data_IF_503006496000
#
_entry.id   IF_503006496000
#
_cell.length_a   1.000
_cell.length_b   1.000
_cell.length_c   1.000
_cell.angle_alpha   90.00
_cell.angle_beta   90.00
_cell.angle_gamma   90.00
#
_symmetry.space_group_name_H-M   'P 1'
#
loop_
_entity.id
_entity.type
_entity.pdbx_description
1 polymer ?
#
# COMPACT_ATOMS: atom_id res chain seq x y z
N UNK A 1 -9.37 28.72 -0.99
CA UNK A 1 -10.20 27.03 -1.26
C UNK A 1 -9.13 27.45 -3.40
N UNK A 2 -7.91 26.73 -2.88
CA UNK A 2 -7.24 26.72 -4.86
C UNK A 2 -8.06 25.43 -5.70
N UNK A 3 -9.07 25.43 -6.08
CA UNK A 3 -9.78 24.56 -6.59
C UNK A 3 -9.31 24.27 -8.22
N UNK A 4 -9.51 23.59 -8.88
CA UNK A 4 -10.08 23.38 -10.29
C UNK A 4 -10.95 22.07 -10.33
N UNK A 5 -12.53 22.81 -11.00
CA UNK A 5 -13.83 22.00 -11.23
C UNK A 5 -13.85 22.01 -13.15
N UNK A 6 -13.81 20.94 -13.58
CA UNK A 6 -14.20 21.21 -15.10
C UNK A 6 -15.14 19.28 -15.36
N UNK A 7 -16.33 19.77 -15.86
CA UNK A 7 -16.84 18.83 -16.17
C UNK A 7 -18.59 18.97 -15.65
N UNK A 8 -19.62 18.50 -15.81
CA UNK A 8 -20.79 18.09 -15.35
C UNK A 8 -20.51 17.95 -13.79
N UNK A 9 -21.24 18.43 -12.60
CA UNK A 9 -21.03 17.64 -11.61
C UNK A 9 -19.28 17.61 -10.71
N UNK A 10 -18.34 18.02 -11.46
CA UNK A 10 -16.89 17.84 -11.15
C UNK A 10 -16.90 18.80 -9.73
N UNK A 11 -16.19 17.98 -7.98
CA UNK A 11 -15.60 18.99 -7.27
C UNK A 11 -14.32 18.53 -7.33
N UNK A 12 -13.81 19.70 -7.02
CA UNK A 12 -12.54 19.89 -6.42
C UNK A 12 -12.43 20.96 -5.25
N UNK A 13 -13.24 20.53 -4.36
CA UNK A 13 -13.04 21.45 -3.00
C UNK A 13 -11.35 21.18 -2.20
N UNK A 14 -10.97 21.95 -1.39
CA UNK A 14 -9.84 21.86 -0.49
C UNK A 14 -8.72 21.49 -1.62
N UNK A 15 -8.40 22.72 -2.76
CA UNK A 15 -7.11 22.47 -3.42
C UNK A 15 -7.03 21.26 -4.10
N UNK A 16 -8.07 20.52 -4.63
CA UNK A 16 -8.13 19.54 -5.56
C UNK A 16 -8.73 19.94 -6.94
N UNK A 17 -7.91 19.04 -7.85
CA UNK A 17 -8.16 19.25 -8.88
C UNK A 17 -9.03 17.85 -9.79
N UNK A 18 -10.18 17.92 -10.34
CA UNK A 18 -11.36 17.38 -11.13
C UNK A 18 -11.54 17.69 -12.16
N UNK A 19 -11.29 16.81 -12.87
CA UNK A 19 -11.88 17.05 -14.61
C UNK A 19 -12.55 15.53 -14.85
N UNK A 20 -13.82 16.00 -15.54
CA UNK A 20 -14.60 14.59 -15.67
C UNK A 20 -15.57 15.23 -15.16
N UNK A 21 -16.88 14.31 -15.88
CA UNK A 21 -18.62 14.40 -15.58
C UNK A 21 -18.21 13.69 -14.44
N UNK A 22 -19.01 14.13 -13.17
CA UNK A 22 -18.86 13.61 -11.73
C UNK A 22 -17.32 13.41 -11.36
N UNK A 23 -16.33 14.14 -11.33
CA UNK A 23 -14.95 13.70 -11.00
C UNK A 23 -15.09 13.97 -9.73
N UNK A 24 -14.17 13.58 -8.28
CA UNK A 24 -14.49 14.03 -7.70
C UNK A 24 -12.84 14.07 -6.74
N UNK A 25 -12.30 14.85 -6.87
CA UNK A 25 -11.03 15.31 -5.79
C UNK A 25 -10.76 16.32 -4.62
N UNK A 26 -11.85 16.04 -4.04
CA UNK A 26 -12.05 16.50 -2.58
C UNK A 26 -10.79 16.28 -2.00
N UNK A 27 -10.49 17.39 -0.98
CA UNK A 27 -9.01 17.63 0.01
C UNK A 27 -7.51 17.05 -0.56
N UNK A 28 -7.06 17.85 -1.37
CA UNK A 28 -5.65 17.76 -1.94
C UNK A 28 -5.45 16.84 -2.88
N UNK A 29 -7.04 16.20 -3.25
CA UNK A 29 -7.01 15.15 -4.62
C UNK A 29 -6.93 15.69 -6.38
N UNK A 30 -6.59 14.62 -6.77
CA UNK A 30 -6.48 14.51 -8.03
C UNK A 30 -7.78 13.66 -8.91
N UNK A 31 -8.78 13.87 -9.93
CA UNK A 31 -9.70 13.39 -10.56
C UNK A 31 -9.82 13.71 -11.64
N UNK A 32 -9.05 12.75 -12.65
CA UNK A 32 -9.33 12.94 -14.28
C UNK A 32 -9.81 11.73 -14.67
N UNK A 33 -11.29 11.73 -15.26
CA UNK A 33 -12.17 10.56 -15.77
C UNK A 33 -13.57 10.98 -15.58
N UNK A 34 -14.44 10.43 -16.47
CA UNK A 34 -16.01 10.54 -16.11
C UNK A 34 -15.72 9.33 -14.49
N UNK A 35 -16.87 9.92 -13.22
CA UNK A 35 -16.82 9.39 -11.96
C UNK A 35 -15.09 8.80 -11.65
N UNK A 36 -14.30 9.75 -11.91
CA UNK A 36 -12.70 9.28 -11.17
C UNK A 36 -13.12 10.17 -9.86
N UNK A 37 -12.78 9.10 -8.90
CA UNK A 37 -12.79 10.00 -7.46
C UNK A 37 -11.49 9.86 -6.79
N UNK A 38 -10.50 11.02 -6.64
CA UNK A 38 -9.13 10.89 -6.21
C UNK A 38 -9.29 11.57 -4.93
N UNK A 39 -9.79 11.37 -3.97
CA UNK A 39 -10.24 12.20 -2.13
C UNK A 39 -8.87 12.26 -1.72
N UNK A 40 -8.80 13.08 -0.72
CA UNK A 40 -7.84 12.66 0.46
C UNK A 40 -6.06 12.57 0.31
N UNK A 41 -5.96 13.33 -0.23
CA UNK A 41 -4.45 13.21 -1.20
C UNK A 41 -4.52 11.93 -1.98
N UNK A 42 -5.26 11.86 -2.15
CA UNK A 42 -5.49 10.88 -3.83
C UNK A 42 -5.49 11.36 -4.91
N UNK A 43 -4.59 10.07 -6.20
CA UNK A 43 -4.48 10.55 -7.36
C UNK A 43 -5.50 9.46 -8.19
N UNK A 44 -6.55 9.57 -8.66
CA UNK A 44 -7.55 8.39 -9.56
C UNK A 44 -7.64 9.28 -11.02
N UNK A 45 -6.95 7.96 -11.89
CA UNK A 45 -6.91 9.00 -13.44
C UNK A 45 -7.69 7.81 -14.13
N UNK A 46 -8.73 7.69 -14.70
CA UNK A 46 -9.27 6.83 -15.69
C UNK A 46 -10.69 6.87 -15.49
N UNK A 47 -11.48 6.38 -16.38
CA UNK A 47 -12.76 6.17 -16.23
C UNK A 47 -13.74 5.47 -15.11
N UNK A 48 -13.91 5.62 -14.06
CA UNK A 48 -14.51 4.95 -13.07
C UNK A 48 -13.17 4.83 -11.70
N UNK A 49 -11.93 5.54 -12.16
CA UNK A 49 -10.69 4.74 -11.44
C UNK A 49 -11.09 5.54 -9.84
N UNK A 50 -10.67 4.73 -8.66
CA UNK A 50 -11.14 5.14 -7.27
C UNK A 50 -10.05 4.90 -6.28
N UNK A 51 -9.58 6.43 -5.45
CA UNK A 51 -8.66 5.58 -4.50
C UNK A 51 -9.99 5.37 -3.16
N UNK A 52 -10.79 4.96 -3.28
CA UNK A 52 -11.77 4.59 -2.00
C UNK A 52 -11.12 5.32 -0.62
N UNK A 53 -11.07 6.93 -0.91
CA UNK A 53 -10.62 7.65 0.37
C UNK A 53 -9.33 6.91 0.82
N UNK A 54 -8.63 6.24 0.48
CA UNK A 54 -7.16 5.58 0.86
C UNK A 54 -6.13 6.98 0.83
N UNK A 55 -5.65 7.30 2.09
CA UNK A 55 -4.67 8.16 1.82
C UNK A 55 -3.47 8.53 0.79
N UNK A 56 -3.24 9.32 0.52
CA UNK A 56 -1.81 9.17 -0.40
C UNK A 56 -1.52 7.64 -1.40
N UNK A 57 -2.69 7.50 -1.69
CA UNK A 57 -3.38 6.18 -2.75
C UNK A 57 -3.06 6.57 -4.37
N UNK A 58 -3.29 5.83 -5.13
CA UNK A 58 -3.08 6.54 -6.75
C UNK A 58 -3.73 5.39 -7.15
N UNK A 59 -4.76 5.43 -7.73
CA UNK A 59 -5.15 4.57 -9.22
C UNK A 59 -5.34 4.99 -10.23
N UNK A 60 -4.52 4.35 -11.17
CA UNK A 60 -4.72 4.26 -12.46
C UNK A 60 -5.13 3.31 -13.48
N UNK A 61 -5.82 3.91 -13.91
CA UNK A 61 -6.47 3.07 -15.53
C UNK A 61 -7.95 2.80 -15.26
N UNK A 62 -8.60 2.49 -16.47
CA UNK A 62 -10.38 2.55 -16.34
C UNK A 62 -10.46 1.61 -15.49
N UNK A 63 -11.68 1.96 -14.42
CA UNK A 63 -11.83 1.20 -13.03
C UNK A 63 -10.92 0.83 -12.62
N UNK A 64 -10.07 1.50 -12.32
CA UNK A 64 -8.90 1.20 -11.04
C UNK A 64 -9.13 1.36 -9.72
N UNK A 65 -8.97 0.43 -8.58
CA UNK A 65 -9.15 1.67 -7.66
C UNK A 65 -8.01 0.94 -6.12
N UNK A 66 -8.05 1.38 -5.35
CA UNK A 66 -7.24 1.18 -4.08
C UNK A 66 -7.93 0.66 -2.79
N UNK A 67 -7.54 -0.62 -2.05
CA UNK A 67 -7.38 -0.77 -1.34
C UNK A 67 -7.10 -0.63 0.15
N UNK A 68 -5.57 -0.02 0.04
CA UNK A 68 -5.09 -0.01 1.04
C UNK A 68 -4.38 2.05 0.89
N UNK A 69 -3.55 2.07 1.78
CA UNK A 69 -3.46 3.48 2.39
C UNK A 69 -2.19 3.65 1.69
N UNK A 70 -1.34 4.57 0.60
CA UNK A 70 -0.36 4.72 -0.12
C UNK A 70 -0.36 3.29 -1.35
N UNK A 71 -1.16 2.96 -1.57
CA UNK A 71 -1.08 1.74 -2.80
C UNK A 71 -1.16 2.40 -4.33
N UNK A 72 -0.43 2.23 -5.01
CA UNK A 72 -0.50 2.39 -6.74
C UNK A 72 -1.21 1.00 -6.72
N UNK A 73 -2.41 1.09 -7.28
CA UNK A 73 -3.16 0.19 -7.94
C UNK A 73 -3.69 0.41 -9.77
N UNK A 74 -3.62 -0.67 -10.43
CA UNK A 74 -3.91 -0.48 -11.76
C UNK A 74 -5.28 -1.68 -11.94
N UNK A 75 -6.20 -1.42 -12.77
CA UNK A 75 -7.16 -2.86 -12.88
C UNK A 75 -6.31 -3.57 -14.34
N UNK A 76 -6.13 -4.87 -14.51
CA UNK A 76 -5.22 -5.28 -15.45
C UNK A 76 -6.49 -5.25 -17.08
N UNK A 77 -7.45 -5.82 -17.03
CA UNK A 77 -8.21 -5.87 -18.43
C UNK A 77 -9.41 -4.53 -18.51
N UNK A 78 -9.74 -3.48 -16.95
CA UNK A 78 -10.72 -2.36 -17.30
C UNK A 78 -11.72 -3.18 -17.14
N UNK A 79 -12.23 -4.26 -17.86
CA UNK A 79 -13.60 -4.71 -18.47
C UNK A 79 -14.24 -5.34 -17.28
N UNK A 80 -13.39 -5.55 -16.20
CA UNK A 80 -14.20 -5.80 -14.76
C UNK A 80 -14.59 -4.67 -13.93
N UNK A 81 -15.82 -4.63 -14.02
CA UNK A 81 -16.66 -3.62 -12.76
C UNK A 81 -16.01 -3.62 -10.69
N UNK A 82 -15.46 -4.78 -11.14
CA UNK A 82 -15.16 -5.79 -9.18
C UNK A 82 -13.68 -5.04 -9.20
N UNK A 83 -12.57 -5.11 -10.04
CA UNK A 83 -11.45 -5.21 -9.92
C UNK A 83 -10.74 -6.88 -9.92
N UNK A 84 -11.33 -7.54 -10.18
CA UNK A 84 -11.25 -9.46 -9.91
C UNK A 84 -9.58 -9.10 -10.37
N UNK A 85 -8.67 -8.68 -11.13
CA UNK A 85 -7.00 -8.67 -11.37
C UNK A 85 -6.49 -7.34 -11.30
N UNK A 86 -5.92 -7.18 -10.20
CA UNK A 86 -4.57 -5.94 -10.47
C UNK A 86 -3.23 -6.46 -10.07
N UNK A 87 -2.65 -5.41 -10.53
CA UNK A 87 -1.17 -4.92 -10.37
C UNK A 87 -1.05 -4.20 -9.64
N UNK A 88 -0.29 -3.92 -8.35
CA UNK A 88 -0.01 -2.89 -7.49
C UNK A 88 0.92 -2.69 -6.64
N UNK A 89 1.64 -1.72 -6.43
CA UNK A 89 2.67 -1.20 -5.15
C UNK A 89 1.99 -0.98 -3.86
N UNK A 90 2.75 -1.83 -2.62
CA UNK A 90 2.33 -1.28 -1.19
C UNK A 90 3.94 -0.66 -0.83
N UNK A 91 3.74 0.06 -0.19
CA UNK A 91 4.99 1.28 0.61
C UNK A 91 4.37 1.22 2.11
N UNK A 92 5.86 1.25 2.61
CA UNK A 92 5.96 1.04 4.18
C UNK A 92 6.76 1.87 5.08
N UNK A 93 6.59 2.58 5.89
CA UNK A 93 7.55 3.20 6.63
C UNK A 93 7.53 3.87 7.83
N UNK A 94 8.44 3.32 8.71
CA UNK A 94 8.37 3.74 10.07
C UNK A 94 9.77 3.51 10.71
N UNK A 95 10.12 4.35 12.18
CA UNK A 95 10.85 4.03 12.89
C UNK A 95 11.34 3.34 14.23
N UNK A 96 11.75 2.82 14.87
CA UNK A 96 12.36 1.83 15.59
C UNK A 96 13.46 2.14 16.82
N UNK A 97 13.22 2.13 18.10
CA UNK A 97 14.24 2.91 19.10
C UNK A 97 14.91 1.87 20.27
N UNK A 98 14.70 0.41 20.26
CA UNK A 98 14.59 -0.71 20.90
C UNK A 98 14.76 -2.15 19.93
N UNK A 99 15.22 -2.73 20.61
CA UNK A 99 15.79 -4.12 19.92
C UNK A 99 14.16 -5.17 20.41
N UNK A 100 13.40 -4.33 20.27
CA UNK A 100 11.55 -4.97 20.27
C UNK A 100 11.24 -5.37 18.87
N UNK A 101 10.88 -6.82 17.95
CA UNK A 101 9.98 -6.54 17.10
C UNK A 101 8.62 -5.64 17.05
N UNK A 102 8.76 -5.28 15.86
CA UNK A 102 7.16 -3.98 15.85
C UNK A 102 6.68 -3.90 14.37
N UNK A 103 5.32 -3.80 14.21
CA UNK A 103 4.71 -3.78 13.05
C UNK A 103 4.75 -2.63 12.68
N UNK A 104 5.60 -2.57 10.80
CA UNK A 104 5.38 -1.15 10.33
C UNK A 104 4.35 -1.20 9.28
N UNK A 105 3.42 -0.29 9.01
CA UNK A 105 2.16 0.06 8.23
C UNK A 105 2.28 0.62 7.37
N UNK A 106 1.35 0.86 6.98
CA UNK A 106 1.33 1.25 5.05
C UNK A 106 1.19 3.13 5.16
N UNK A 107 1.92 3.72 4.32
CA UNK A 107 2.31 4.85 4.41
C UNK A 107 3.00 5.40 5.56
N UNK A 108 3.26 4.54 7.03
CA UNK A 108 3.38 4.61 8.00
C UNK A 108 2.17 5.40 8.46
N UNK A 109 1.16 5.21 8.39
CA UNK A 109 -0.16 5.86 8.90
C UNK A 109 -0.09 4.55 10.05
N UNK A 110 -0.26 5.09 11.59
CA UNK A 110 -1.19 4.20 12.58
C UNK A 110 -2.44 3.10 12.17
N UNK A 111 -1.56 1.94 12.34
CA UNK A 111 -3.07 0.88 11.96
C UNK A 111 -3.36 0.89 10.67
N UNK A 112 -2.96 1.28 9.55
CA UNK A 112 -3.27 1.01 8.48
C UNK A 112 -2.70 0.44 7.79
N UNK A 113 -2.78 -1.10 7.71
CA UNK A 113 -2.53 -2.69 7.61
C UNK A 113 -2.76 -2.71 6.24
N UNK A 114 -1.67 -3.46 5.33
CA UNK A 114 -1.76 -4.53 4.34
C UNK A 114 -3.42 -5.21 4.48
N UNK A 115 -4.14 -4.76 3.80
CA UNK A 115 -5.21 -5.77 4.40
C UNK A 115 -5.07 -7.07 2.77
N UNK A 116 -5.43 -7.81 2.90
CA UNK A 116 -5.99 -9.07 1.84
C UNK A 116 -7.38 -9.10 1.31
N UNK A 117 -7.61 -8.82 0.35
CA UNK A 117 -9.14 -9.01 -0.37
C UNK A 117 -9.21 -9.93 -0.06
N UNK A 118 -11.00 -10.24 0.18
CA UNK A 118 -11.79 -11.14 0.61
C UNK A 118 -11.32 -12.03 -0.91
N UNK A 119 -12.05 -13.41 -0.55
CA UNK A 119 -11.47 -14.91 -1.55
C UNK A 119 -10.29 -14.31 -3.08
N UNK A 120 -8.96 -13.97 -2.28
CA UNK A 120 -8.38 -13.26 -3.00
C UNK A 120 -7.03 -14.41 -2.58
N UNK A 121 -5.81 -14.06 -3.59
CA UNK A 121 -4.50 -14.90 -3.33
C UNK A 121 -3.43 -13.45 -4.18
N UNK A 122 -2.68 -13.39 -3.58
CA UNK A 122 -1.67 -12.38 -3.77
C UNK A 122 -0.36 -12.67 -3.29
N UNK A 123 0.14 -12.52 -4.60
CA UNK A 123 1.76 -12.61 -4.75
C UNK A 123 2.79 -11.92 -5.34
N UNK A 124 4.14 -11.89 -4.24
CA UNK A 124 4.69 -10.43 -3.98
C UNK A 124 6.23 -10.91 -4.11
N UNK A 125 6.62 -9.61 -4.30
CA UNK A 125 8.31 -9.00 -4.19
C UNK A 125 7.98 -7.82 -3.42
N UNK A 126 9.13 -7.84 -2.25
CA UNK A 126 9.60 -6.69 -1.88
C UNK A 126 10.98 -6.40 -1.49
N UNK A 127 11.40 -5.29 -1.57
CA UNK A 127 12.35 -4.77 -0.65
C UNK A 127 12.34 -3.84 0.45
N UNK A 128 13.13 -4.07 1.36
CA UNK A 128 13.22 -3.37 2.67
C UNK A 128 14.53 -2.93 3.06
N UNK A 129 14.79 -1.65 3.31
CA UNK A 129 15.45 -1.42 3.86
C UNK A 129 15.59 -0.33 5.20
N UNK A 130 16.94 -0.69 6.27
CA UNK A 130 17.22 0.51 7.42
C UNK A 130 18.50 0.68 7.31
N UNK A 131 18.11 2.22 8.33
CA UNK A 131 19.24 2.95 8.36
C UNK A 131 19.51 3.48 10.06
N UNK A 132 20.43 3.31 10.36
CA UNK A 132 20.74 4.50 11.85
C UNK A 132 20.96 6.06 11.24
N UNK A 133 20.47 6.65 12.21
CA UNK A 133 20.48 8.00 12.06
C UNK A 133 21.91 8.18 13.34
N UNK A 134 22.82 7.59 13.56
CA UNK A 134 23.89 7.85 14.68
C UNK A 134 25.47 7.14 13.76
N UNK A 135 25.57 5.72 13.88
CA UNK A 135 26.56 5.24 13.17
C UNK A 135 26.69 5.15 11.67
N UNK A 136 25.39 5.38 11.28
CA UNK A 136 24.73 5.12 9.68
C UNK A 136 24.98 3.64 9.62
N UNK A 137 24.72 2.67 10.57
CA UNK A 137 24.81 1.06 9.97
C UNK A 137 23.35 1.50 8.92
N UNK A 138 23.74 0.49 7.95
CA UNK A 138 22.47 0.42 7.03
C UNK A 138 22.20 -1.51 6.76
N UNK A 139 20.84 -1.59 6.50
CA UNK A 139 20.66 -2.78 6.13
C UNK A 139 19.57 -3.28 5.02
N UNK A 140 19.51 -4.20 3.93
CA UNK A 140 18.70 -4.74 3.36
C UNK A 140 18.19 -6.11 3.25
N UNK A 141 16.65 -6.49 2.29
CA UNK A 141 16.39 -7.19 2.51
C UNK A 141 15.80 -7.68 1.40
N UNK A 142 15.48 -8.78 0.49
CA UNK A 142 14.69 -8.94 -0.70
C UNK A 142 13.64 -10.05 0.40
N UNK A 143 12.14 -9.98 0.20
CA UNK A 143 11.29 -10.81 0.25
C UNK A 143 10.40 -11.20 -0.64
N UNK A 144 10.18 -12.49 -1.00
CA UNK A 144 9.27 -12.86 -2.20
C UNK A 144 8.32 -13.88 -1.11
N UNK A 145 6.92 -14.12 -1.76
CA UNK A 145 5.86 -15.16 -0.92
C UNK A 145 4.25 -14.88 -1.75
N UNK A 146 3.87 -15.44 -0.82
CA UNK A 146 2.53 -15.31 -1.87
C UNK A 146 0.89 -15.58 -0.49
N UNK A 147 0.24 -14.93 -0.49
CA UNK A 147 -0.82 -14.83 0.67
C UNK A 147 -2.38 -14.67 -0.18
N UNK A 148 -3.06 -15.50 1.09
CA UNK A 148 -4.50 -15.96 0.48
C UNK A 148 -5.56 -15.00 1.38
N UNK A 149 -6.45 -15.02 1.30
CA UNK A 149 -7.92 -14.82 2.21
C UNK A 149 -9.51 -15.70 1.29
N UNK A 150 -9.57 -16.67 2.11
CA UNK A 150 -11.11 -17.01 1.82
C UNK A 150 -12.46 -16.39 2.26
N UNK A 151 -13.42 -16.83 1.58
CA UNK A 151 -14.19 -15.93 1.87
C UNK A 151 -14.78 -15.85 3.59
N UNK A 152 -14.22 -17.11 4.48
CA UNK A 152 -14.66 -17.01 5.66
C UNK A 152 -13.59 -16.15 6.53
N UNK A 153 -13.15 -15.51 5.55
CA UNK A 153 -11.84 -14.60 6.72
C UNK A 153 -10.76 -15.60 7.69
N UNK A 154 -10.26 -16.46 6.83
CA UNK A 154 -8.92 -17.16 6.73
C UNK A 154 -8.18 -16.61 5.88
N UNK A 155 -6.76 -15.84 6.69
CA UNK A 155 -5.63 -15.28 5.69
C UNK A 155 -4.68 -16.30 5.93
N UNK A 156 -4.19 -16.24 5.31
CA UNK A 156 -2.37 -17.39 5.74
C UNK A 156 -1.34 -17.32 4.37
N UNK A 157 -0.44 -17.27 4.71
CA UNK A 157 0.75 -17.65 4.15
C UNK A 157 0.44 -18.68 3.09
N UNK A 158 0.44 -19.03 1.32
CA UNK A 158 1.05 -20.26 0.91
C UNK A 158 1.89 -21.17 1.67
N UNK A 159 3.32 -20.31 1.41
CA UNK A 159 4.05 -20.58 2.32
C UNK A 159 5.06 -19.71 2.82
N UNK A 160 5.34 -20.38 3.90
CA UNK A 160 6.82 -19.23 4.72
C UNK A 160 7.11 -18.28 3.70
N UNK A 161 7.26 -16.82 3.69
CA UNK A 161 7.60 -16.08 3.22
C UNK A 161 9.38 -16.09 2.70
N UNK A 162 9.88 -16.14 1.81
CA UNK A 162 11.52 -16.56 1.78
C UNK A 162 12.04 -14.78 1.65
N UNK A 163 12.75 -15.18 2.51
CA UNK A 163 13.65 -13.68 3.18
C UNK A 163 15.19 -13.88 3.12
N UNK A 164 15.71 -13.04 2.13
CA UNK A 164 16.84 -12.81 1.55
C UNK A 164 17.39 -11.69 2.14
N UNK A 165 18.79 -11.99 2.98
CA UNK A 165 19.56 -10.92 3.47
C UNK A 165 20.47 -10.66 2.61
N UNK A 166 20.30 -8.76 1.81
CA UNK A 166 21.01 -8.68 0.86
C UNK A 166 22.35 -8.07 1.47
N UNK A 167 22.48 -7.08 2.78
CA UNK A 167 22.74 -6.92 3.46
C UNK A 167 22.42 -6.43 4.88
N UNK A 168 23.75 -6.59 6.19
CA UNK A 168 23.39 -6.20 7.47
C UNK A 168 24.80 -6.10 8.22
N UNK A 169 24.94 -4.19 8.87
CA UNK A 169 25.90 -3.87 9.42
C UNK A 169 25.80 -4.66 10.66
N UNK A 170 24.69 -4.19 11.45
CA UNK A 170 23.90 -4.76 12.64
C UNK A 170 23.59 -6.25 12.12
N UNK A 171 24.01 -7.13 13.04
CA UNK A 171 23.87 -8.72 12.95
C UNK A 171 22.06 -9.17 13.96
N UNK A 172 21.81 -8.00 14.58
CA UNK A 172 20.50 -7.91 15.44
C UNK A 172 19.55 -7.38 14.45
N UNK A 173 19.77 -6.49 14.10
CA UNK A 173 18.26 -6.11 12.86
C UNK A 173 17.74 -6.90 12.07
N UNK A 174 16.28 -7.34 12.05
CA UNK A 174 15.79 -8.51 11.78
C UNK A 174 14.47 -8.26 10.95
N UNK A 175 13.70 -8.84 9.95
CA UNK A 175 12.68 -8.92 9.14
C UNK A 175 11.52 -10.07 9.43
N UNK A 176 10.33 -9.95 9.69
CA UNK A 176 9.65 -11.20 9.69
C UNK A 176 8.28 -10.56 8.88
N UNK A 177 8.07 -11.64 8.11
CA UNK A 177 6.90 -11.25 7.01
C UNK A 177 5.89 -12.31 7.09
N UNK A 178 4.78 -12.43 7.72
CA UNK A 178 3.61 -12.98 7.82
C UNK A 178 2.36 -12.91 7.62
N UNK A 179 1.35 -13.74 7.71
CA UNK A 179 -0.09 -13.43 7.71
C UNK A 179 -0.50 -12.93 9.19
N UNK A 180 -1.75 -11.98 9.29
CA UNK A 180 -2.31 -12.23 10.19
C UNK A 180 -3.79 -11.93 9.75
N UNK A 181 -4.15 -13.35 10.89
CA UNK A 181 -5.75 -13.57 10.67
C UNK A 181 -6.65 -13.06 11.76
N UNK A 182 -6.09 -11.83 12.31
CA UNK A 182 -7.02 -11.45 13.07
C UNK A 182 -7.72 -10.09 11.93
N UNK A 183 -6.59 -9.52 11.42
CA UNK A 183 -6.90 -7.95 10.65
C UNK A 183 -6.83 -8.14 9.14
N UNK A 184 -6.67 -9.72 8.82
CA UNK A 184 -6.58 -10.35 7.14
C UNK A 184 -5.91 -9.48 6.68
N UNK A 185 -4.69 -9.68 6.66
CA UNK A 185 -3.60 -8.76 6.38
C UNK A 185 -2.01 -9.30 6.78
N UNK A 186 -0.90 -8.77 5.38
CA UNK A 186 0.26 -9.36 4.96
C UNK A 186 0.69 -7.76 6.14
N UNK A 187 1.29 -9.00 7.77
CA UNK A 187 2.18 -8.19 8.21
C UNK A 187 3.48 -8.15 8.13
N UNK A 188 4.12 -6.85 8.42
CA UNK A 188 5.64 -6.77 8.29
C UNK A 188 5.98 -6.17 9.66
N UNK A 189 7.09 -7.39 10.30
CA UNK A 189 7.73 -6.96 11.80
C UNK A 189 9.13 -6.50 11.72
N UNK A 190 9.88 -5.25 12.14
CA UNK A 190 11.30 -4.79 11.75
C UNK A 190 11.42 -4.97 13.11
N UNK A 191 12.53 -5.31 13.83
CA UNK A 191 13.77 -5.56 14.98
C UNK A 191 14.78 -4.65 14.63
N UNK A 192 14.99 -3.32 15.57
CA UNK A 192 16.16 -2.55 15.55
C UNK A 192 16.96 -2.99 16.63
N UNK A 193 17.49 -1.71 17.24
CA UNK A 193 18.85 -1.67 18.33
C UNK A 193 18.24 -0.54 18.97
N UNK A 194 18.14 -0.74 20.47
CA UNK A 194 18.41 0.12 21.08
C UNK A 194 19.56 1.02 21.26
N UNK A 195 19.31 2.50 21.80
CA UNK A 195 20.64 3.44 21.86
C UNK A 195 20.50 4.70 20.28
N UNK A 196 19.90 3.72 18.98
CA UNK A 196 19.68 4.94 18.35
C UNK A 196 18.69 4.57 17.81
N UNK A 197 18.17 5.44 17.19
CA UNK A 197 16.39 5.47 15.77
C UNK A 197 16.94 4.99 15.03
N UNK A 198 16.23 3.91 14.33
CA UNK A 198 16.93 2.92 12.90
C UNK A 198 14.96 3.63 11.77
N UNK A 199 15.66 4.01 10.99
CA UNK A 199 14.46 4.13 10.05
C UNK A 199 14.59 3.08 8.84
N UNK A 200 12.92 2.45 9.20
CA UNK A 200 12.54 1.69 7.86
C UNK A 200 11.67 1.85 6.81
N UNK A 201 11.99 1.21 5.30
CA UNK A 201 10.97 1.39 4.48
C UNK A 201 10.59 0.13 4.04
N UNK A 202 10.00 -0.12 3.17
CA UNK A 202 9.57 -0.92 2.31
C UNK A 202 8.35 -0.83 0.96
N UNK A 203 8.88 -1.30 -0.29
CA UNK A 203 8.35 -1.11 -1.74
C UNK A 203 8.11 -2.42 -1.50
N UNK A 204 6.84 -3.04 -2.06
CA UNK A 204 6.71 -4.12 -2.69
C UNK A 204 5.53 -4.13 -3.64
N UNK A 205 5.87 -5.05 -4.64
CA UNK A 205 5.05 -5.52 -5.85
C UNK A 205 4.60 -6.50 -6.10
N UNK A 206 3.07 -6.13 -6.20
CA UNK A 206 2.35 -7.47 -6.47
C UNK A 206 1.20 -7.36 -7.39
N UNK A 207 0.78 -9.04 -7.54
CA UNK A 207 -0.19 -8.91 -8.28
C UNK A 207 -1.09 -9.78 -7.56
N UNK A 208 -2.72 -9.27 -7.51
CA UNK A 208 -3.86 -9.63 -7.14
C UNK A 208 -5.28 -9.86 -7.61
N UNK A 209 -5.74 -11.65 -7.42
CA UNK A 209 -6.64 -12.24 -7.99
C UNK A 209 -7.84 -12.63 -7.31
N UNK A 210 -8.91 -12.28 -7.79
CA UNK A 210 -9.81 -13.03 -6.43
C UNK A 210 -11.78 -12.99 -7.43
N UNK A 211 -12.43 -13.89 -6.92
CA UNK A 211 -13.72 -14.10 -7.68
C UNK A 211 -14.50 -13.97 -6.54
#
# INVERSE_FOLDING_TARGET
NRAVAVGYNAQGHTSGVAVGDTANANSYGVAVGRNASGTSYGVAVGYYSRTNNRKYSIALGHRSETERVGELSRNINGDDMDQENNILIGGWERTTADATPVEIFCAGQANQRFTIRASSVLAFTMLIVARDNISGESAAWKVEGAIKRNAANFTGMLAAATITVIHKDDATWDVAVTADNTYESLKIEVTGAAASTIQWAARMDAVETHF
#
